data_IF_900341608761
#
_entry.id   IF_900341608761
#
_cell.length_a   1.000
_cell.length_b   1.000
_cell.length_c   1.000
_cell.angle_alpha   90.00
_cell.angle_beta   90.00
_cell.angle_gamma   90.00
#
_symmetry.space_group_name_H-M   'P 1'
#
loop_
_entity.id
_entity.type
_entity.pdbx_description
1 polymer ?
#
# COMPACT_ATOMS: atom_id res chain seq x y z
N UNK A 1 -5.00 -14.16 11.62
CA UNK A 1 -3.89 -14.44 11.15
C UNK A 1 -3.12 -12.81 10.73
N UNK A 2 -2.42 -12.67 11.76
CA UNK A 2 -1.91 -11.12 11.56
C UNK A 2 -0.71 -10.67 10.96
N UNK A 3 -0.13 -11.14 9.92
CA UNK A 3 1.10 -11.25 9.60
C UNK A 3 0.72 -10.80 7.90
N UNK A 4 1.51 -9.55 7.49
CA UNK A 4 1.19 -9.24 6.20
C UNK A 4 1.58 -9.83 4.82
N UNK A 5 0.94 -9.65 4.05
CA UNK A 5 0.99 -10.79 2.29
C UNK A 5 1.72 -9.86 1.83
N UNK A 6 3.34 -10.48 1.11
CA UNK A 6 3.43 -10.01 -0.11
C UNK A 6 2.52 -10.32 -1.51
N UNK A 7 2.30 -8.51 -1.72
CA UNK A 7 1.08 -9.11 -2.77
C UNK A 7 2.48 -9.34 -3.82
N UNK A 8 3.69 -8.18 -4.09
CA UNK A 8 4.47 -8.18 -5.14
C UNK A 8 5.51 -7.25 -4.59
N UNK A 9 7.01 -8.03 -4.91
CA UNK A 9 8.09 -7.28 -4.85
C UNK A 9 8.63 -6.03 -5.49
N UNK A 10 7.98 -5.02 -5.56
CA UNK A 10 8.16 -3.95 -6.41
C UNK A 10 7.09 -2.90 -6.43
N UNK A 11 7.87 -1.65 -6.61
CA UNK A 11 6.24 -0.34 -6.60
C UNK A 11 5.58 -0.47 -7.15
N UNK A 12 4.37 -0.03 -6.89
CA UNK A 12 3.53 0.25 -7.44
C UNK A 12 2.96 1.60 -8.02
N UNK A 13 3.18 2.14 -9.27
CA UNK A 13 3.20 3.17 -9.62
C UNK A 13 1.31 3.80 -9.70
N UNK A 14 1.47 4.81 -9.22
CA UNK A 14 -0.20 5.31 -9.50
C UNK A 14 -0.14 7.03 -9.30
N UNK A 15 -1.33 7.69 -10.63
CA UNK A 15 -0.93 8.71 -10.47
C UNK A 15 -2.27 9.14 -9.62
N UNK A 16 -1.69 10.22 -8.36
CA UNK A 16 -2.86 11.13 -7.34
C UNK A 16 -3.11 11.95 -7.44
N UNK A 17 -4.02 12.58 -6.98
CA UNK A 17 -4.61 13.97 -6.87
C UNK A 17 -4.49 14.82 -5.79
N UNK A 18 -3.89 16.08 -5.81
CA UNK A 18 -3.93 16.98 -4.99
C UNK A 18 -4.98 16.83 -4.17
N UNK A 19 -5.08 16.56 -2.78
CA UNK A 19 -6.34 16.56 -1.70
C UNK A 19 -7.02 15.35 -1.73
N UNK A 20 -6.95 14.70 -2.76
CA UNK A 20 -7.36 13.31 -2.36
C UNK A 20 -6.83 12.35 -1.53
N UNK A 21 -7.90 11.13 -0.68
CA UNK A 21 -6.98 10.54 0.28
C UNK A 21 -7.10 9.45 -0.33
N UNK A 22 -6.38 8.64 -0.30
CA UNK A 22 -6.30 7.07 -0.77
C UNK A 22 -6.16 6.19 0.37
N UNK A 23 -6.38 4.84 0.31
CA UNK A 23 -6.52 4.11 1.36
C UNK A 23 -5.77 2.55 0.99
N UNK A 24 -4.33 3.17 1.81
CA UNK A 24 -3.31 1.99 0.65
C UNK A 24 -3.90 0.26 1.49
N UNK A 25 -4.10 -0.54 1.02
CA UNK A 25 -3.71 -1.55 1.46
C UNK A 25 -2.65 -1.99 2.16
N UNK A 26 -2.31 -2.47 3.26
CA UNK A 26 -1.97 -2.73 4.42
C UNK A 26 -1.62 -4.51 4.39
N UNK A 27 -2.36 -5.37 4.04
CA UNK A 27 -2.68 -6.42 4.83
C UNK A 27 -2.29 -7.41 3.72
N UNK A 28 -2.42 -6.98 2.33
CA UNK A 28 -1.50 -7.62 1.23
C UNK A 28 -2.85 -8.60 0.34
N UNK A 29 -3.92 -8.81 1.17
CA UNK A 29 -4.77 -9.26 0.31
C UNK A 29 -5.97 -9.02 -0.61
N UNK A 30 -5.82 -7.57 -0.83
CA UNK A 30 -6.88 -6.77 -2.08
C UNK A 30 -6.62 -6.88 -3.28
N UNK A 31 -7.85 -6.80 -3.94
CA UNK A 31 -7.06 -7.47 -5.52
C UNK A 31 -7.22 -5.88 -6.02
N UNK A 32 -7.91 -5.27 -5.40
CA UNK A 32 -7.68 -3.50 -5.70
C UNK A 32 -6.31 -3.10 -5.71
N UNK A 33 -5.02 -3.59 -5.80
CA UNK A 33 -4.02 -3.71 -5.57
C UNK A 33 -3.37 -1.82 -6.01
N UNK A 34 -2.94 -0.87 -5.61
CA UNK A 34 -2.56 -0.97 -3.81
C UNK A 34 -3.41 -0.39 -3.04
N UNK A 35 -4.38 -0.35 -3.26
CA UNK A 35 -5.57 0.02 -2.70
C UNK A 35 -6.16 -1.02 -1.97
N UNK A 36 -7.40 -0.42 -0.67
CA UNK A 36 -7.84 -1.67 -0.02
C UNK A 36 -9.40 -1.64 -0.52
N UNK A 37 -9.63 -2.85 -0.46
CA UNK A 37 -10.80 -3.48 -0.98
C UNK A 37 -11.98 -4.00 -0.21
N UNK A 38 -11.21 -3.96 1.20
CA UNK A 38 -12.01 -4.54 2.04
C UNK A 38 -11.63 -5.93 2.46
N UNK A 39 -10.74 -6.93 1.89
CA UNK A 39 -10.54 -8.30 1.97
C UNK A 39 -9.92 -8.29 3.44
N UNK A 40 -9.11 -7.31 4.05
CA UNK A 40 -8.48 -7.37 5.62
C UNK A 40 -9.04 -7.79 6.63
N UNK A 41 -10.81 -7.83 6.79
CA UNK A 41 -11.40 -7.80 7.66
C UNK A 41 -11.02 -8.98 8.95
N UNK A 42 -10.52 -10.05 8.44
CA UNK A 42 -10.41 -11.58 8.98
C UNK A 42 -8.73 -11.11 9.79
N UNK A 43 -7.84 -9.76 9.12
CA UNK A 43 -6.54 -10.47 9.28
C UNK A 43 -6.52 -9.07 10.71
N UNK A 44 -7.10 -8.33 11.12
CA UNK A 44 -6.55 -7.10 11.88
C UNK A 44 -5.94 -6.16 11.72
N UNK A 45 -5.35 -6.40 10.60
CA UNK A 45 -4.63 -4.88 9.89
C UNK A 45 -5.30 -3.67 9.35
N UNK A 46 -5.15 -2.72 9.78
CA UNK A 46 -6.19 -1.62 8.86
C UNK A 46 -5.25 -1.07 7.69
N UNK A 47 -6.16 -0.79 6.76
CA UNK A 47 -5.62 0.14 5.93
C UNK A 47 -4.81 1.38 6.16
N UNK A 48 -3.76 2.09 5.46
CA UNK A 48 -2.84 3.28 5.91
C UNK A 48 -3.52 4.17 5.30
N UNK A 49 -4.40 5.25 5.35
CA UNK A 49 -4.51 6.51 4.65
C UNK A 49 -3.31 7.23 4.26
N UNK A 50 -3.50 7.79 2.75
CA UNK A 50 -2.24 8.11 1.88
C UNK A 50 -2.97 9.28 1.79
N UNK A 51 -2.34 10.79 1.63
CA UNK A 51 -3.07 12.39 1.15
C UNK A 51 -2.22 12.54 0.90
N UNK A 52 -3.10 12.78 -0.62
CA UNK A 52 -1.66 13.19 -1.99
C UNK A 52 -1.62 15.00 -1.49
N UNK A 53 -0.54 15.46 -1.51
CA UNK A 53 -0.17 17.18 -0.78
C UNK A 53 -0.05 17.85 -2.66
N UNK A 54 0.39 16.70 -3.61
CA UNK A 54 0.29 16.95 -5.39
C UNK A 54 0.08 15.99 -6.20
N UNK A 55 -0.55 16.65 -6.68
CA UNK A 55 -1.00 15.68 -8.23
C UNK A 55 0.65 14.86 -9.08
N UNK A 56 0.54 13.92 -8.87
CA UNK A 56 1.36 13.49 -9.86
C UNK A 56 1.51 11.71 -9.39
N UNK A 57 2.93 11.23 -9.72
CA UNK A 57 3.26 9.85 -9.43
C UNK A 57 3.44 9.45 -8.49
N UNK A 58 2.76 8.87 -7.27
CA UNK A 58 2.84 8.20 -6.03
C UNK A 58 3.20 6.60 -6.52
N UNK A 59 4.70 6.19 -5.91
CA UNK A 59 4.93 4.56 -5.66
C UNK A 59 4.35 4.14 -4.51
N UNK A 60 3.68 3.84 -4.40
CA UNK A 60 3.17 2.52 -3.20
C UNK A 60 3.70 1.14 -2.95
N UNK A 61 3.75 0.83 -1.95
CA UNK A 61 4.62 -0.11 -1.32
C UNK A 61 3.58 -1.36 -1.23
N UNK A 62 4.56 -2.58 -2.39
CA UNK A 62 4.05 -4.06 -2.66
C UNK A 62 4.22 -4.99 -2.48
N UNK A 63 5.17 -4.73 -1.59
CA UNK A 63 5.59 -5.58 -0.54
C UNK A 63 5.23 -5.92 0.95
N UNK A 64 4.52 -4.33 1.33
CA UNK A 64 4.13 -4.27 2.60
C UNK A 64 4.55 -4.63 3.71
N UNK A 65 6.33 -4.61 3.30
CA UNK A 65 7.12 -4.54 4.69
C UNK A 65 7.90 -3.07 4.32
N UNK A 66 7.68 -2.33 3.47
CA UNK A 66 8.21 -0.73 3.44
C UNK A 66 8.49 0.38 5.23
N UNK A 67 9.47 0.14 5.22
CA UNK A 67 9.27 1.51 6.85
C UNK A 67 9.14 3.09 6.30
N UNK A 68 8.51 2.83 5.41
CA UNK A 68 8.16 3.86 4.71
C UNK A 68 6.71 3.85 4.54
N UNK A 69 6.08 3.30 4.88
CA UNK A 69 4.38 2.88 4.44
C UNK A 69 3.81 3.97 4.55
N UNK A 70 2.74 4.48 3.11
CA UNK A 70 2.28 3.71 2.53
C UNK A 70 2.98 3.77 1.13
N UNK A 71 4.39 4.20 1.07
CA UNK A 71 4.99 4.19 0.02
C UNK A 71 6.04 3.11 0.15
N UNK A 72 6.75 3.29 -1.33
CA UNK A 72 8.02 2.17 -1.48
C UNK A 72 9.02 3.00 -1.17
N UNK A 73 9.73 2.12 -0.50
CA UNK A 73 11.23 2.54 0.42
C UNK A 73 12.44 1.79 0.06
N UNK A 74 11.66 0.81 -0.73
CA UNK A 74 12.82 -0.43 -1.44
C UNK A 74 13.39 -1.62 -0.92
N UNK A 75 12.57 -1.90 0.42
CA UNK A 75 12.77 -2.76 1.63
C UNK A 75 12.14 -3.87 0.68
N UNK A 76 11.81 -4.22 -0.51
CA UNK A 76 11.23 -5.42 -0.95
C UNK A 76 12.97 -5.86 -1.76
N UNK A 77 14.10 -5.56 -1.98
CA UNK A 77 15.00 -5.98 -1.90
C UNK A 77 15.84 -7.04 -1.15
N UNK A 78 15.62 -6.86 0.12
CA UNK A 78 16.04 -7.54 1.00
C UNK A 78 15.23 -8.33 1.98
N UNK A 79 13.99 -9.01 0.75
CA UNK A 79 12.82 -10.01 1.37
C UNK A 79 12.99 -10.91 0.21
#
# INVERSE_FOLDING_TARGET
MSERVIFRKKAMPVEVEAGKTYYWCACGLSENQPFCDGSHGETGIMPVPYKAEATGKAFFCGCKHSKNEPLCDGSHKEL
#
